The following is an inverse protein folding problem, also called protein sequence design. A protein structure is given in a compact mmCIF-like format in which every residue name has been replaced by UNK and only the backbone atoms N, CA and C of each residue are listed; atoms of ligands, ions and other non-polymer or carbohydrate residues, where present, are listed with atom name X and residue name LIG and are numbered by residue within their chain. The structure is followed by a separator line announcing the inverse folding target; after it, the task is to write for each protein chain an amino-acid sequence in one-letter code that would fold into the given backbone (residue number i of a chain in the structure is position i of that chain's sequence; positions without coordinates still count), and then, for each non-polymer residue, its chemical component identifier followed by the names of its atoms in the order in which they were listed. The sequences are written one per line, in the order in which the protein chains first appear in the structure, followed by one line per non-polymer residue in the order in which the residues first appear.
data_IF_031823768935
#
_entry.id   IF_031823768935
#
_cell.length_a   1.000
_cell.length_b   1.000
_cell.length_c   1.000
_cell.angle_alpha   90.00
_cell.angle_beta   90.00
_cell.angle_gamma   90.00
#
_symmetry.space_group_name_H-M   'P 1'
#
loop_
_entity.id
_entity.type
_entity.pdbx_description
1 polymer ?
#
# COMPACT_ATOMS: atom_id res chain seq x y z
N UNK A 1 18.35 0.65 3.94
CA UNK A 1 16.56 0.35 3.66
C UNK A 1 16.43 -0.51 2.78
N UNK A 2 15.94 -1.65 2.70
CA UNK A 2 15.81 -2.45 1.72
C UNK A 2 14.45 -1.87 0.91
N UNK A 3 14.29 -1.96 -0.26
CA UNK A 3 13.12 -1.51 -1.36
C UNK A 3 11.97 -2.08 -0.90
N UNK A 4 11.81 -3.30 -0.76
CA UNK A 4 11.14 -4.27 0.23
C UNK A 4 10.47 -3.65 1.24
N UNK A 5 10.92 -2.82 2.28
CA UNK A 5 10.73 -2.89 3.78
C UNK A 5 10.27 -1.24 3.56
N UNK A 6 10.63 -0.14 3.02
CA UNK A 6 9.76 0.88 2.23
C UNK A 6 8.59 0.68 2.07
N UNK A 7 8.23 -0.17 0.83
CA UNK A 7 6.96 -0.47 0.02
C UNK A 7 6.19 -0.84 1.41
N UNK A 8 6.77 -1.56 2.34
CA UNK A 8 5.91 -2.27 3.23
C UNK A 8 5.35 -1.21 4.49
N UNK A 9 6.30 -0.48 4.87
CA UNK A 9 6.46 0.98 5.89
C UNK A 9 5.16 1.78 4.69
N UNK A 10 4.90 2.12 3.53
CA UNK A 10 4.22 2.68 2.87
C UNK A 10 2.92 2.74 2.75
N UNK A 11 3.03 0.96 2.72
CA UNK A 11 1.21 0.51 2.50
C UNK A 11 0.55 0.61 3.86
N UNK A 12 1.27 0.25 5.02
CA UNK A 12 0.58 0.21 6.19
C UNK A 12 0.22 1.92 6.52
N UNK A 13 0.91 2.96 6.11
CA UNK A 13 0.39 4.31 6.62
C UNK A 13 -0.83 4.75 5.49
N UNK A 14 -0.50 4.29 4.72
CA UNK A 14 -1.85 4.36 3.51
C UNK A 14 -3.13 3.92 4.12
N UNK A 15 -2.59 2.61 4.57
CA UNK A 15 -3.84 1.75 5.43
C UNK A 15 -4.69 2.42 6.50
N UNK A 16 -3.11 2.98 6.98
CA UNK A 16 -3.95 4.03 8.72
C UNK A 16 -4.78 5.33 7.90
N UNK A 17 -4.37 6.08 6.83
CA UNK A 17 -5.32 6.63 6.65
C UNK A 17 -6.48 6.55 5.96
N UNK A 18 -6.35 5.51 5.31
CA UNK A 18 -7.96 4.38 4.57
C UNK A 18 -8.96 4.68 5.82
N UNK A 19 -8.33 3.91 7.07
CA UNK A 19 -8.69 3.73 8.29
C UNK A 19 -9.73 4.90 8.97
N UNK A 20 -8.66 6.10 9.27
CA UNK A 20 -9.18 7.28 9.32
C UNK A 20 -10.17 8.03 8.39
N UNK A 21 -10.29 7.31 7.03
CA UNK A 21 -11.16 8.16 5.68
C UNK A 21 -12.81 7.32 6.39
N UNK A 22 -12.19 6.48 6.40
CA UNK A 22 -13.78 5.60 7.19
C UNK A 22 -14.37 6.02 8.65
N UNK A 23 -13.70 6.30 9.14
CA UNK A 23 -13.74 6.34 10.61
C UNK A 23 -14.24 7.57 10.42
N UNK A 24 -14.08 8.49 9.81
CA UNK A 24 -14.54 10.50 10.04
C UNK A 24 -15.60 10.63 8.94
N UNK A 25 -16.24 9.12 7.78
CA UNK A 25 -17.10 9.66 6.53
C UNK A 25 -16.43 10.38 5.64
N UNK A 26 -15.25 10.45 5.48
CA UNK A 26 -14.83 11.12 4.19
C UNK A 26 -15.17 10.68 2.77
N UNK A 27 -15.21 11.68 2.08
CA UNK A 27 -15.74 11.86 0.23
C UNK A 27 -15.40 10.51 -0.23
N UNK A 28 -15.85 9.65 -0.61
CA UNK A 28 -16.11 8.25 -1.38
C UNK A 28 -14.94 8.69 -2.57
N UNK A 29 -14.35 9.75 -3.04
CA UNK A 29 -13.63 9.87 -4.15
C UNK A 29 -12.20 9.56 -3.45
N UNK A 30 -11.94 10.16 -3.01
CA UNK A 30 -10.57 9.95 -1.67
C UNK A 30 -10.74 8.57 -1.41
N UNK A 31 -11.72 8.40 -0.66
CA UNK A 31 -11.51 6.59 -0.11
C UNK A 31 -11.22 5.22 -1.51
N UNK A 32 -12.01 6.26 -2.63
CA UNK A 32 -11.96 5.21 -3.83
C UNK A 32 -10.11 5.34 -4.31
N UNK A 33 -9.47 6.73 -4.43
CA UNK A 33 -8.04 7.16 -4.58
C UNK A 33 -7.39 6.58 -3.68
N UNK A 34 -7.49 6.54 -2.60
CA UNK A 34 -6.29 5.86 -1.88
C UNK A 34 -6.75 4.65 -2.02
N UNK A 35 -7.92 3.42 -1.95
CA UNK A 35 -7.89 2.22 -2.46
C UNK A 35 -6.94 2.08 -3.12
N UNK A 36 -7.06 3.32 -4.09
CA UNK A 36 -6.44 2.40 -5.91
C UNK A 36 -5.31 2.12 -5.88
N UNK A 37 -4.67 3.34 -4.93
CA UNK A 37 -3.16 3.72 -4.72
C UNK A 37 -2.49 2.49 -3.95
N UNK A 38 -3.47 2.24 -2.88
CA UNK A 38 -3.22 0.99 -2.11
C UNK A 38 -2.83 -0.68 -2.91
N UNK A 39 -3.43 -0.84 -4.18
CA UNK A 39 -3.41 -2.03 -4.63
C UNK A 39 -2.38 -1.91 -5.44
N UNK A 40 -1.94 -0.84 -5.99
CA UNK A 40 -0.95 -0.68 -6.65
C UNK A 40 0.18 -1.00 -6.43
N UNK A 41 0.34 -0.44 -4.97
CA UNK A 41 1.54 -0.75 -4.32
C UNK A 41 1.88 -2.03 -3.72
N UNK A 42 0.60 -2.78 -3.46
CA UNK A 42 0.86 -4.35 -2.92
C UNK A 42 0.79 -5.02 -3.56
N UNK A 43 0.79 -4.66 -4.96
CA UNK A 43 0.98 -5.73 -6.47
C UNK A 43 2.86 -5.36 -6.79
N UNK A 44 3.10 -3.48 -6.43
CA UNK A 44 4.75 -3.58 -6.98
C UNK A 44 5.24 -4.58 -5.59
N UNK A 45 4.74 -4.73 -4.14
CA UNK A 45 5.54 -5.42 -3.33
C UNK A 45 5.86 -6.73 -3.63
N UNK A 46 4.53 -7.26 -3.91
CA UNK A 46 4.30 -8.57 -4.36
C UNK A 46 5.44 -9.40 -5.56
N UNK A 47 5.79 -8.06 -6.44
CA UNK A 47 6.18 -8.56 -7.77
C UNK A 47 7.52 -8.43 -7.00
N UNK A 48 8.74 -7.30 -6.01
CA UNK A 48 9.61 -7.18 -5.87
C UNK A 48 10.08 -8.44 -4.77
N UNK A 49 8.73 -9.30 -3.57
CA UNK A 49 9.14 -10.30 -2.93
C UNK A 49 9.58 -11.35 -4.11
N UNK A 50 8.61 -11.87 -5.09
CA UNK A 50 9.38 -12.23 -6.14
C UNK A 50 10.20 -12.50 -6.44
N UNK A 51 10.93 -11.52 -7.26
CA UNK A 51 11.88 -11.38 -7.50
C UNK A 51 13.39 -11.09 -6.75
N UNK A 52 13.08 -11.01 -5.23
CA UNK A 52 14.33 -11.64 -4.30
C UNK A 52 14.29 -12.89 -4.09
N UNK A 53 13.11 -13.33 -3.96
CA UNK A 53 12.90 -15.12 -3.82
C UNK A 53 13.51 -15.78 -4.93
N UNK A 54 13.29 -15.62 -6.16
CA UNK A 54 13.38 -16.01 -7.20
C UNK A 54 15.22 -15.88 -7.84
N UNK A 55 16.04 -14.80 -7.20
CA UNK A 55 17.01 -14.85 -7.44
C UNK A 55 18.04 -14.88 -6.03
N UNK A 56 18.01 -15.66 -5.45
CA UNK A 56 18.09 -16.63 -4.39
C UNK A 56 18.59 -17.76 -4.25
#
# INVERSE_FOLDING_TARGET
MDKLEKLQKEINSLRNILGRYLDNDEDFEKIFALNTQLDELIIEYHKLDKEIYFNL
#
